data_IF_300229760709
#
_entry.id   IF_300229760709
#
_cell.length_a   1.000
_cell.length_b   1.000
_cell.length_c   1.000
_cell.angle_alpha   90.00
_cell.angle_beta   90.00
_cell.angle_gamma   90.00
#
_symmetry.space_group_name_H-M   'P 1'
#
loop_
_entity.id
_entity.type
_entity.pdbx_description
1 polymer ?
#
# COMPACT_ATOMS: atom_id res chain seq x y z
N UNK A 1 -19.40 -33.53 -5.41
CA UNK A 1 -19.11 -32.78 -6.23
C UNK A 1 -18.09 -31.27 -6.30
N UNK A 2 -17.22 -31.32 -7.70
CA UNK A 2 -16.31 -30.13 -7.20
C UNK A 2 -16.84 -29.05 -7.51
N UNK A 3 -16.82 -27.95 -7.15
CA UNK A 3 -18.00 -26.22 -7.37
C UNK A 3 -16.91 -25.75 -8.18
N UNK A 4 -17.61 -25.76 -9.39
CA UNK A 4 -16.75 -25.26 -10.33
C UNK A 4 -17.15 -23.57 -10.21
N UNK A 5 -15.65 -22.84 -9.54
CA UNK A 5 -15.45 -21.40 -9.59
C UNK A 5 -15.91 -20.78 -10.82
N UNK A 6 -16.95 -20.37 -10.55
CA UNK A 6 -16.99 -19.23 -11.90
C UNK A 6 -16.00 -17.92 -11.79
N UNK A 7 -15.45 -18.28 -12.97
CA UNK A 7 -14.14 -16.81 -12.55
C UNK A 7 -14.98 -15.64 -12.60
N UNK A 8 -14.97 -14.89 -12.14
CA UNK A 8 -15.56 -12.89 -12.29
C UNK A 8 -14.60 -12.40 -13.16
N UNK A 9 -14.75 -12.09 -14.29
CA UNK A 9 -13.94 -10.97 -15.00
C UNK A 9 -14.74 -11.18 -16.62
N UNK A 10 -14.13 -10.23 -17.57
CA UNK A 10 -14.73 -10.60 -18.85
C UNK A 10 -13.77 -11.53 -19.36
N UNK A 11 -14.43 -12.46 -20.28
CA UNK A 11 -13.74 -13.05 -21.06
C UNK A 11 -12.61 -13.12 -21.91
N UNK A 12 -10.86 -13.14 -21.67
CA UNK A 12 -9.52 -12.70 -22.09
C UNK A 12 -9.84 -13.61 -23.75
N UNK A 13 -9.77 -12.43 -24.50
CA UNK A 13 -9.96 -12.74 -26.09
C UNK A 13 -8.49 -12.92 -26.67
N UNK A 14 -7.55 -12.85 -25.68
CA UNK A 14 -6.08 -12.37 -26.26
C UNK A 14 -5.60 -14.13 -26.42
N UNK A 15 -6.59 -14.94 -26.03
CA UNK A 15 -5.39 -16.79 -26.11
C UNK A 15 -5.97 -17.12 -27.50
N UNK A 16 -6.68 -16.20 -28.25
CA UNK A 16 -7.52 -16.20 -29.77
C UNK A 16 -6.42 -15.96 -30.91
N UNK A 17 -5.30 -15.50 -30.30
CA UNK A 17 -4.26 -15.12 -31.07
C UNK A 17 -2.98 -15.76 -31.06
N UNK A 18 -3.06 -16.71 -30.07
CA UNK A 18 -1.96 -17.55 -30.04
C UNK A 18 -2.33 -19.06 -30.76
N UNK A 19 -1.28 -19.76 -30.68
CA UNK A 19 -1.61 -21.56 -31.36
C UNK A 19 -1.91 -22.05 -30.03
N UNK A 20 -2.84 -23.32 -29.57
CA UNK A 20 -2.77 -24.04 -29.06
C UNK A 20 -1.13 -24.49 -28.37
N UNK A 21 -0.94 -24.37 -26.33
CA UNK A 21 -0.20 -24.58 -26.00
C UNK A 21 1.05 -25.70 -26.54
N UNK A 22 1.89 -25.42 -26.92
CA UNK A 22 3.02 -26.74 -26.81
C UNK A 22 4.08 -26.97 -25.52
N UNK A 23 3.71 -28.56 -25.16
CA UNK A 23 4.83 -28.38 -24.19
C UNK A 23 6.34 -28.70 -24.10
N UNK A 24 6.99 -27.73 -23.76
CA UNK A 24 8.43 -27.99 -24.08
C UNK A 24 9.50 -27.86 -22.70
N UNK A 25 10.36 -28.01 -23.23
CA UNK A 25 11.26 -28.07 -21.63
C UNK A 25 12.11 -27.09 -22.03
N UNK A 26 12.75 -26.38 -21.26
CA UNK A 26 13.37 -24.89 -21.25
C UNK A 26 14.27 -25.22 -19.99
N UNK A 27 15.85 -25.00 -20.29
CA UNK A 27 16.98 -25.44 -19.10
C UNK A 27 16.11 -26.50 -18.25
N UNK A 28 15.92 -27.72 -18.35
CA UNK A 28 15.48 -28.77 -17.57
C UNK A 28 14.15 -28.69 -16.92
N UNK A 29 13.17 -27.53 -17.18
CA UNK A 29 12.23 -27.34 -16.56
C UNK A 29 10.88 -27.05 -17.66
N UNK A 30 10.17 -27.74 -17.31
CA UNK A 30 8.78 -28.50 -18.19
C UNK A 30 7.90 -27.22 -18.36
N UNK A 31 7.57 -26.33 -19.53
CA UNK A 31 7.08 -25.31 -19.59
C UNK A 31 6.12 -25.40 -21.27
N UNK A 32 5.13 -24.44 -20.34
CA UNK A 32 4.22 -24.16 -22.11
C UNK A 32 4.78 -22.93 -23.19
N UNK A 33 4.79 -23.35 -24.39
CA UNK A 33 4.50 -22.54 -25.02
C UNK A 33 3.75 -21.72 -26.00
N UNK A 34 3.72 -20.95 -26.16
CA UNK A 34 2.51 -20.31 -26.75
C UNK A 34 3.40 -19.67 -27.95
N UNK A 35 2.99 -20.38 -29.33
CA UNK A 35 3.28 -19.50 -30.57
C UNK A 35 2.27 -18.11 -30.96
N UNK A 36 3.17 -17.02 -31.21
CA UNK A 36 2.10 -16.21 -31.13
C UNK A 36 1.48 -16.22 -33.26
N UNK A 37 0.55 -16.14 -33.18
CA UNK A 37 -0.12 -16.32 -34.88
C UNK A 37 0.12 -15.35 -35.40
N UNK A 38 0.77 -14.06 -35.65
CA UNK A 38 1.06 -12.97 -36.29
C UNK A 38 2.25 -12.50 -36.04
N UNK A 39 3.19 -13.23 -35.62
CA UNK A 39 4.64 -13.58 -35.39
C UNK A 39 5.89 -14.25 -35.36
N UNK A 40 6.92 -14.61 -35.36
CA UNK A 40 7.91 -15.44 -34.76
C UNK A 40 7.68 -15.49 -33.79
N UNK A 41 7.54 -14.70 -32.48
CA UNK A 41 7.60 -15.08 -31.00
C UNK A 41 7.31 -15.97 -30.70
N UNK A 42 7.51 -16.45 -29.43
CA UNK A 42 7.05 -17.52 -28.50
C UNK A 42 7.49 -16.63 -27.38
N UNK A 43 6.00 -17.53 -26.38
CA UNK A 43 5.90 -16.74 -25.20
C UNK A 43 6.24 -18.36 -23.86
N UNK A 44 6.71 -18.41 -23.03
CA UNK A 44 7.15 -19.80 -22.45
C UNK A 44 6.62 -19.31 -20.45
N UNK A 45 5.43 -20.02 -20.66
CA UNK A 45 5.23 -20.04 -18.82
C UNK A 45 5.03 -21.00 -18.39
N UNK A 46 5.45 -21.37 -17.15
CA UNK A 46 5.69 -22.19 -16.01
C UNK A 46 4.89 -22.99 -15.91
N UNK A 47 4.94 -24.44 -15.41
CA UNK A 47 4.40 -25.14 -15.20
C UNK A 47 3.13 -24.81 -14.02
N UNK A 48 1.72 -25.49 -13.81
CA UNK A 48 1.58 -25.19 -12.30
C UNK A 48 1.45 -26.44 -11.98
N UNK A 49 1.31 -27.60 -12.50
CA UNK A 49 1.69 -29.08 -11.63
C UNK A 49 3.11 -29.20 -11.62
N UNK A 50 2.84 -30.17 -10.33
CA UNK A 50 3.91 -30.50 -9.88
C UNK A 50 4.29 -32.14 -10.99
N UNK A 51 5.59 -32.70 -10.64
CA UNK A 51 6.30 -33.52 -11.11
C UNK A 51 5.59 -35.17 -11.91
N UNK A 52 4.56 -35.20 -11.59
CA UNK A 52 4.29 -36.64 -11.94
C UNK A 52 3.31 -36.77 -13.29
N UNK A 53 2.49 -35.49 -12.92
CA UNK A 53 0.97 -35.51 -14.10
C UNK A 53 1.43 -35.62 -15.75
N UNK A 54 0.89 -36.26 -16.23
CA UNK A 54 0.80 -36.07 -17.89
C UNK A 54 0.89 -34.79 -18.71
N UNK A 55 0.67 -34.22 -19.63
CA UNK A 55 0.53 -33.15 -19.89
C UNK A 55 -0.97 -33.23 -20.67
N UNK A 56 -1.44 -34.17 -20.88
CA UNK A 56 -2.87 -34.22 -21.09
C UNK A 56 -3.91 -34.45 -19.78
N UNK A 57 -3.40 -34.32 -18.47
CA UNK A 57 -4.20 -34.09 -17.03
C UNK A 57 -4.16 -32.42 -17.18
N UNK A 58 -3.60 -31.78 -17.37
CA UNK A 58 -2.92 -30.58 -17.14
C UNK A 58 -4.84 -29.77 -17.52
N UNK A 59 -5.77 -29.36 -16.76
CA UNK A 59 -6.90 -28.61 -17.72
C UNK A 59 -6.58 -27.34 -18.25
N UNK A 60 -6.24 -27.34 -19.51
CA UNK A 60 -5.53 -26.04 -20.43
C UNK A 60 -4.86 -25.16 -19.66
N UNK A 61 -3.72 -25.26 -19.64
CA UNK A 61 -2.50 -24.15 -18.87
C UNK A 61 -3.39 -22.46 -19.41
N UNK A 62 -3.77 -21.75 -17.85
CA UNK A 62 -3.94 -20.66 -17.76
C UNK A 62 -2.76 -19.68 -17.41
N UNK A 63 -2.27 -19.29 -18.53
CA UNK A 63 -1.04 -18.17 -18.12
C UNK A 63 -1.45 -17.19 -17.77
N UNK A 64 -0.75 -16.76 -16.63
CA UNK A 64 -1.03 -14.99 -16.08
C UNK A 64 -1.56 -14.36 -17.22
N UNK A 65 -2.62 -14.39 -17.49
CA UNK A 65 -3.39 -13.31 -18.33
C UNK A 65 -2.50 -11.60 -19.03
N UNK A 66 -1.68 -11.12 -18.23
CA UNK A 66 -0.66 -10.08 -18.62
C UNK A 66 0.27 -10.24 -19.53
N UNK A 67 1.15 -11.71 -19.76
CA UNK A 67 2.23 -11.55 -20.51
C UNK A 67 1.88 -11.56 -22.30
N UNK A 68 0.42 -12.99 -22.22
CA UNK A 68 0.17 -12.58 -23.43
C UNK A 68 -0.66 -11.24 -24.32
N UNK A 69 -1.01 -10.33 -23.36
CA UNK A 69 -1.65 -9.21 -23.93
C UNK A 69 -0.72 -8.01 -24.20
N UNK A 70 0.12 -8.08 -23.27
CA UNK A 70 1.46 -7.48 -23.52
C UNK A 70 2.21 -7.49 -24.68
N UNK A 71 2.51 -8.21 -25.19
CA UNK A 71 3.68 -9.01 -26.41
C UNK A 71 1.94 -8.67 -27.56
N UNK A 72 0.56 -8.77 -27.32
CA UNK A 72 -0.27 -8.21 -28.56
C UNK A 72 -0.15 -6.98 -28.76
N UNK A 73 0.24 -5.79 -27.46
CA UNK A 73 0.92 -4.90 -27.58
C UNK A 73 1.38 -4.08 -28.96
N UNK A 74 2.72 -5.10 -29.06
CA UNK A 74 3.45 -4.69 -30.29
C UNK A 74 3.30 -4.66 -31.45
N UNK A 75 2.08 -6.16 -31.84
CA UNK A 75 1.61 -6.21 -33.42
C UNK A 75 0.67 -4.73 -33.42
N UNK A 76 0.84 -3.70 -33.18
CA UNK A 76 0.33 -2.51 -33.66
C UNK A 76 -1.16 -2.29 -33.16
N UNK A 77 -2.11 -2.93 -32.01
CA UNK A 77 -2.89 -3.26 -31.77
C UNK A 77 -3.42 -3.22 -32.95
N UNK A 78 -4.09 -5.05 -33.26
CA UNK A 78 -4.80 -5.37 -34.89
C UNK A 78 -6.16 -4.88 -34.26
N UNK A 79 -6.75 -4.15 -35.13
CA UNK A 79 -8.23 -3.62 -35.24
C UNK A 79 -8.61 -5.08 -35.23
N UNK A 80 -8.84 -6.25 -34.59
CA UNK A 80 -9.73 -7.47 -34.19
C UNK A 80 -10.73 -7.20 -34.35
N UNK A 81 -11.29 -7.82 -35.33
CA UNK A 81 -12.54 -7.42 -35.64
C UNK A 81 -13.55 -8.42 -34.65
N UNK A 82 -13.84 -7.51 -33.55
CA UNK A 82 -14.56 -8.43 -32.02
C UNK A 82 -15.33 -9.05 -33.04
N UNK A 83 -15.46 -10.22 -33.30
CA UNK A 83 -16.55 -10.94 -33.69
C UNK A 83 -17.83 -10.72 -33.47
N UNK A 84 -18.89 -9.67 -34.17
CA UNK A 84 -20.06 -8.95 -33.64
C UNK A 84 -20.41 -8.15 -33.95
N UNK A 85 -19.10 -7.04 -34.17
CA UNK A 85 -19.38 -5.68 -34.36
C UNK A 85 -19.10 -4.93 -36.39
N UNK A 86 -20.61 -5.47 -36.53
CA UNK A 86 -20.62 -4.74 -38.10
C UNK A 86 -20.81 -3.52 -37.91
N UNK A 87 -20.33 -2.49 -38.85
CA UNK A 87 -21.06 -1.52 -39.45
C UNK A 87 -19.62 -0.80 -40.12
N UNK A 88 -19.43 -0.16 -41.13
CA UNK A 88 -18.23 0.58 -41.21
C UNK A 88 -18.81 1.81 -42.04
N UNK A 89 -18.46 3.00 -41.18
CA UNK A 89 -19.09 3.83 -41.64
C UNK A 89 -18.67 5.02 -40.57
N UNK A 90 -19.31 4.78 -39.02
CA UNK A 90 -19.01 6.01 -37.91
C UNK A 90 -17.45 6.25 -37.77
N UNK A 91 -17.26 7.60 -37.64
CA UNK A 91 -16.20 8.21 -36.48
C UNK A 91 -16.39 7.39 -35.05
N UNK A 92 -15.00 6.52 -34.79
CA UNK A 92 -15.48 5.78 -33.58
C UNK A 92 -15.80 7.07 -32.50
N UNK A 93 -17.08 7.16 -32.08
CA UNK A 93 -17.68 7.97 -31.17
C UNK A 93 -17.24 7.26 -29.95
N UNK A 94 -17.05 7.91 -28.72
CA UNK A 94 -17.06 7.68 -27.44
C UNK A 94 -17.87 6.38 -27.26
N UNK A 95 -17.90 5.52 -26.96
CA UNK A 95 -18.85 4.87 -26.31
C UNK A 95 -20.31 4.86 -25.71
N UNK A 96 -21.24 5.06 -26.16
CA UNK A 96 -21.98 5.52 -25.31
C UNK A 96 -21.83 5.51 -23.46
N UNK A 97 -21.28 4.08 -23.43
CA UNK A 97 -21.05 3.50 -21.84
C UNK A 97 -19.60 4.37 -21.30
N UNK A 98 -18.65 4.40 -21.98
CA UNK A 98 -17.90 5.12 -22.01
C UNK A 98 -17.54 6.75 -21.89
N UNK A 99 -18.84 7.16 -22.24
CA UNK A 99 -19.29 8.78 -22.34
C UNK A 99 -19.64 8.24 -20.99
N UNK A 100 -20.60 7.79 -20.43
CA UNK A 100 -21.57 8.06 -19.73
C UNK A 100 -20.08 7.52 -18.15
N UNK A 101 -19.50 6.73 -18.45
CA UNK A 101 -18.07 7.04 -17.04
C UNK A 101 -17.09 8.06 -17.33
N UNK A 102 -17.13 8.78 -18.45
CA UNK A 102 -16.16 10.01 -18.23
C UNK A 102 -17.37 11.11 -17.62
N UNK A 103 -18.52 10.90 -17.55
CA UNK A 103 -19.36 12.25 -17.12
C UNK A 103 -19.56 12.07 -15.64
N UNK A 104 -19.70 10.60 -15.41
CA UNK A 104 -19.27 10.45 -14.08
C UNK A 104 -18.63 10.60 -13.19
N UNK A 105 -17.17 10.26 -13.94
CA UNK A 105 -16.05 10.59 -13.46
C UNK A 105 -15.59 12.37 -13.11
N UNK A 106 -16.22 12.96 -14.55
CA UNK A 106 -16.20 14.46 -14.50
C UNK A 106 -17.07 15.06 -13.03
N UNK A 107 -18.45 15.11 -13.02
CA UNK A 107 -19.29 14.91 -12.23
C UNK A 107 -18.34 14.97 -11.12
N UNK A 108 -17.85 13.76 -10.35
CA UNK A 108 -17.23 13.51 -8.89
C UNK A 108 -16.13 14.59 -9.11
N UNK A 109 -15.28 14.50 -10.07
CA UNK A 109 -14.36 15.77 -10.03
C UNK A 109 -14.87 16.83 -9.69
N UNK A 110 -16.53 17.33 -10.15
CA UNK A 110 -16.94 18.88 -10.07
C UNK A 110 -16.80 18.75 -8.54
N UNK A 111 -17.45 17.67 -7.70
CA UNK A 111 -17.86 17.60 -6.32
C UNK A 111 -16.83 17.28 -5.68
N UNK A 112 -15.41 16.81 -6.00
CA UNK A 112 -14.39 17.10 -5.50
C UNK A 112 -13.33 18.16 -5.88
N UNK A 113 -13.32 19.76 -6.15
CA UNK A 113 -12.56 20.27 -6.85
C UNK A 113 -10.84 20.38 -6.48
N UNK A 114 -9.99 20.30 -7.41
CA UNK A 114 -8.71 20.05 -7.27
C UNK A 114 -8.08 20.95 -5.79
N UNK A 115 -8.53 19.78 -4.64
CA UNK A 115 -8.14 20.48 -3.26
C UNK A 115 -6.70 21.07 -3.69
N UNK A 116 -6.05 22.46 -3.61
CA UNK A 116 -5.21 22.81 -3.57
C UNK A 116 -4.66 22.37 -1.59
N UNK A 117 -3.52 21.13 -2.15
CA UNK A 117 -2.93 20.91 -1.21
C UNK A 117 -2.17 21.37 -0.25
N UNK A 118 -2.59 22.20 0.45
CA UNK A 118 -1.89 22.92 2.09
C UNK A 118 -1.44 22.25 2.87
N UNK A 119 -0.22 22.81 3.49
CA UNK A 119 0.34 21.94 4.68
C UNK A 119 -0.52 22.12 6.01
N UNK A 120 -1.50 22.94 5.81
CA UNK A 120 -2.83 22.66 7.15
C UNK A 120 -3.60 21.91 6.77
N UNK A 121 -3.96 21.38 5.04
CA UNK A 121 -4.59 19.83 4.89
C UNK A 121 -3.94 18.55 4.94
N UNK A 122 -2.72 19.04 5.16
CA UNK A 122 -1.87 17.48 4.73
C UNK A 122 -1.42 17.38 6.89
N UNK A 123 -1.23 18.21 7.40
CA UNK A 123 -1.47 17.59 8.89
C UNK A 123 -2.95 17.43 9.75
N UNK A 124 -3.65 17.67 8.92
CA UNK A 124 -4.81 17.30 9.32
C UNK A 124 -5.52 15.53 9.03
N UNK A 125 -4.95 15.73 8.02
CA UNK A 125 -5.13 13.90 7.27
C UNK A 125 -4.49 13.22 7.67
N UNK A 126 -2.82 13.73 8.12
CA UNK A 126 -1.83 13.30 8.73
C UNK A 126 -2.22 12.56 10.48
N UNK A 127 -2.89 13.93 11.11
CA UNK A 127 -3.28 13.25 12.32
C UNK A 127 -4.60 12.38 12.29
N UNK A 128 -5.13 12.77 11.42
CA UNK A 128 -7.04 11.70 11.01
C UNK A 128 -5.96 10.37 11.16
N UNK A 129 -5.28 10.35 10.36
CA UNK A 129 -4.40 8.75 10.46
C UNK A 129 -3.86 8.18 11.01
N UNK A 130 -3.17 8.81 12.17
CA UNK A 130 -2.46 8.75 13.35
C UNK A 130 -3.58 8.09 14.07
N UNK A 131 -4.98 8.52 14.14
CA UNK A 131 -5.93 8.38 15.04
C UNK A 131 -6.68 7.44 15.25
N UNK A 132 -7.01 7.09 13.55
CA UNK A 132 -7.63 6.29 12.49
C UNK A 132 -6.77 4.66 13.19
N UNK A 133 -5.49 4.99 12.97
CA UNK A 133 -4.71 3.63 13.03
C UNK A 133 -3.84 3.42 14.28
N UNK A 134 -4.16 4.17 15.45
CA UNK A 134 -3.99 4.06 16.83
C UNK A 134 -2.38 4.64 16.51
N UNK A 135 -1.63 5.20 15.97
CA UNK A 135 -0.42 5.43 15.97
C UNK A 135 0.03 6.48 16.90
N UNK A 136 1.26 6.23 17.65
CA UNK A 136 2.09 6.97 18.64
C UNK A 136 2.30 8.64 17.46
N UNK A 137 1.83 9.44 18.86
CA UNK A 137 2.07 11.03 17.97
C UNK A 137 3.32 11.53 17.29
N UNK A 138 4.49 10.40 18.04
CA UNK A 138 5.66 10.50 17.82
C UNK A 138 5.94 10.00 16.35
N UNK A 139 5.02 9.38 15.69
CA UNK A 139 5.31 8.29 14.30
C UNK A 139 5.85 9.84 13.95
N UNK A 140 5.59 10.81 13.49
CA UNK A 140 5.88 11.98 12.50
C UNK A 140 7.41 12.43 12.30
N UNK A 141 7.95 12.11 13.54
CA UNK A 141 9.72 12.18 14.02
C UNK A 141 10.48 10.92 13.33
N UNK A 142 9.83 9.50 13.44
CA UNK A 142 10.41 8.88 12.95
C UNK A 142 11.17 8.78 11.98
N UNK A 143 12.61 8.16 11.71
CA UNK A 143 13.61 8.50 10.69
C UNK A 143 13.11 7.53 9.59
N UNK A 144 12.30 6.45 9.45
CA UNK A 144 11.80 5.62 8.72
C UNK A 144 10.27 6.74 7.62
N UNK A 145 9.70 7.47 8.54
CA UNK A 145 8.56 7.97 7.99
C UNK A 145 9.17 9.11 6.98
N UNK A 146 10.47 9.46 7.91
CA UNK A 146 10.69 10.74 7.24
C UNK A 146 11.50 9.94 5.27
N UNK A 147 12.39 9.53 5.97
CA UNK A 147 12.92 8.78 4.50
C UNK A 147 11.96 8.29 3.53
N UNK A 148 10.48 7.90 4.20
CA UNK A 148 9.53 7.37 2.87
C UNK A 148 9.09 8.50 2.63
N UNK A 149 8.57 9.77 3.18
CA UNK A 149 8.64 10.97 2.66
C UNK A 149 9.18 11.71 1.42
N UNK A 150 10.30 12.02 2.17
CA UNK A 150 11.66 11.93 0.87
C UNK A 150 11.65 11.56 -0.31
N UNK A 151 11.37 10.30 -0.06
CA UNK A 151 11.20 9.08 -1.45
C UNK A 151 10.18 9.27 -2.04
N UNK A 152 9.12 9.42 -1.73
CA UNK A 152 7.88 9.97 -2.63
C UNK A 152 7.92 11.42 -2.77
N UNK A 153 9.71 12.16 -3.15
CA UNK A 153 9.47 13.83 -3.15
C UNK A 153 8.21 14.47 -2.22
N UNK A 154 7.43 13.98 -1.00
CA UNK A 154 6.53 14.83 -0.33
C UNK A 154 7.15 16.47 -0.51
N UNK A 155 6.37 17.24 -0.37
CA UNK A 155 6.84 18.61 -0.76
C UNK A 155 5.78 19.37 0.59
N UNK A 156 5.29 18.39 1.98
CA UNK A 156 4.67 18.80 2.98
C UNK A 156 6.17 18.39 4.11
N UNK A 157 6.06 19.02 4.87
CA UNK A 157 7.09 18.88 6.12
C UNK A 157 5.87 17.98 7.14
N UNK A 158 6.98 16.93 7.81
CA UNK A 158 5.98 16.22 8.78
C UNK A 158 6.43 17.28 9.79
N UNK A 159 5.65 16.88 11.07
CA UNK A 159 5.71 17.60 12.11
C UNK A 159 7.12 17.30 12.77
N UNK A 160 7.50 18.48 13.05
CA UNK A 160 9.05 18.26 14.06
C UNK A 160 8.74 18.29 15.48
N UNK A 161 8.07 19.57 15.83
CA UNK A 161 7.66 19.77 17.06
C UNK A 161 6.03 18.76 17.56
N UNK A 162 6.39 17.54 17.41
CA UNK A 162 5.09 17.13 18.16
C UNK A 162 5.55 17.54 19.45
N UNK A 163 4.47 18.28 19.86
CA UNK A 163 4.04 18.47 21.82
C UNK A 163 4.56 17.01 22.11
N UNK A 164 5.52 17.16 22.51
CA UNK A 164 5.83 16.12 23.60
C UNK A 164 4.57 15.60 24.70
N UNK A 165 3.69 14.81 24.46
CA UNK A 165 2.87 15.01 25.69
C UNK A 165 3.67 14.92 27.19
N UNK A 166 4.59 14.75 27.29
CA UNK A 166 4.91 15.76 28.28
C UNK A 166 5.33 16.96 28.63
N UNK A 167 4.14 17.42 28.21
CA UNK A 167 4.18 18.88 28.38
C UNK A 167 2.67 19.15 29.52
N UNK A 168 3.77 18.77 30.86
CA UNK A 168 3.04 18.92 32.16
C UNK A 168 1.78 20.04 32.19
N UNK A 169 1.91 21.29 31.88
CA UNK A 169 0.44 22.36 32.04
C UNK A 169 -0.28 22.23 31.25
N UNK A 170 -0.14 21.48 30.08
CA UNK A 170 -1.22 21.23 29.16
C UNK A 170 -2.01 20.01 29.33
N UNK A 171 -1.18 19.14 29.87
CA UNK A 171 -2.07 17.60 30.52
C UNK A 171 -2.59 18.20 31.79
N UNK A 172 -1.98 18.98 32.85
CA UNK A 172 -3.20 20.03 33.99
C UNK A 172 -4.18 20.87 33.18
N UNK A 173 -4.23 21.26 32.09
CA UNK A 173 -5.80 21.62 31.45
C UNK A 173 -6.32 20.57 30.55
N UNK A 174 -5.61 19.88 30.46
CA UNK A 174 -6.63 18.41 30.00
C UNK A 174 -7.74 17.91 30.95
N UNK A 175 -6.61 17.48 31.74
CA UNK A 175 -7.45 16.47 33.22
C UNK A 175 -8.24 17.13 34.05
N UNK A 176 -8.46 18.81 34.12
CA UNK A 176 -9.16 19.54 34.77
C UNK A 176 -10.68 19.61 33.43
N UNK A 177 -10.27 19.94 32.21
CA UNK A 177 -11.59 19.73 31.55
C UNK A 177 -12.38 18.68 31.14
N UNK A 178 -11.18 17.17 31.33
CA UNK A 178 -12.17 16.13 31.39
C UNK A 178 -12.95 15.90 32.53
N UNK A 179 -12.37 15.99 34.33
CA UNK A 179 -13.48 16.45 35.39
C UNK A 179 -14.56 16.75 35.47
N UNK A 180 -14.75 17.98 34.78
CA UNK A 180 -15.72 18.66 34.32
C UNK A 180 -16.55 18.05 33.91
N UNK A 181 -16.04 17.17 32.72
CA UNK A 181 -17.10 16.34 31.79
C UNK A 181 -17.32 15.41 32.52
N UNK A 182 -16.61 14.65 32.96
CA UNK A 182 -16.86 13.53 34.21
C UNK A 182 -18.35 13.18 35.14
N UNK A 183 -17.78 14.62 35.83
CA UNK A 183 -18.86 14.87 36.77
C UNK A 183 -20.17 16.03 36.10
N UNK A 184 -20.02 16.46 35.18
CA UNK A 184 -21.46 17.35 34.12
C UNK A 184 -22.22 16.17 33.50
N UNK A 185 -21.61 15.24 33.24
CA UNK A 185 -22.41 14.27 32.46
C UNK A 185 -22.90 12.99 32.53
N UNK A 186 -21.37 12.80 33.61
CA UNK A 186 -21.95 11.24 34.19
C UNK A 186 -22.08 10.94 35.71
N UNK A 187 -21.85 12.09 36.20
CA UNK A 187 -21.95 11.72 37.96
C UNK A 187 -20.50 11.82 38.44
N UNK A 188 -19.98 11.12 37.71
CA UNK A 188 -18.52 10.81 38.00
C UNK A 188 -17.63 11.79 38.75
N UNK A 189 -17.75 11.61 39.79
CA UNK A 189 -16.43 12.41 40.48
C UNK A 189 -14.87 12.17 40.42
N UNK A 190 -14.31 12.90 39.96
CA UNK A 190 -12.78 12.84 39.62
C UNK A 190 -11.71 13.98 39.87
N UNK A 191 -11.33 14.02 40.58
CA UNK A 191 -10.31 15.01 41.74
C UNK A 191 -8.76 15.40 40.82
N UNK A 192 -8.76 16.06 39.77
CA UNK A 192 -7.60 16.05 39.09
C UNK A 192 -6.30 16.42 39.70
N UNK A 193 -6.29 16.71 41.27
CA UNK A 193 -5.09 16.96 42.16
C UNK A 193 -4.66 15.99 42.26
N UNK A 194 -5.32 14.89 42.47
CA UNK A 194 -5.10 13.61 43.35
C UNK A 194 -4.30 12.64 41.77
N UNK A 195 -4.60 13.31 40.82
CA UNK A 195 -3.99 12.67 39.69
C UNK A 195 -2.89 13.38 38.71
N UNK A 196 -2.20 13.97 39.12
CA UNK A 196 -0.99 14.35 38.81
C UNK A 196 -0.21 13.79 38.35
N UNK A 197 -0.01 13.54 36.70
CA UNK A 197 0.37 12.68 36.20
C UNK A 197 0.37 13.29 34.52
N UNK A 198 1.88 13.81 34.43
CA UNK A 198 2.58 14.71 33.28
C UNK A 198 2.54 13.81 31.98
N UNK A 199 2.19 12.86 31.57
CA UNK A 199 1.66 12.12 30.29
C UNK A 199 0.16 11.53 29.77
N UNK A 200 -0.20 12.22 28.40
CA UNK A 200 -1.68 11.98 28.30
C UNK A 200 -2.20 10.48 28.49
N UNK A 201 -1.51 9.51 27.78
CA UNK A 201 -1.29 7.97 28.35
C UNK A 201 -1.65 7.51 29.52
N UNK A 202 -1.03 8.13 30.52
CA UNK A 202 -1.29 7.95 31.72
C UNK A 202 -2.56 8.78 31.98
N UNK A 203 -3.08 10.29 31.92
CA UNK A 203 -4.24 10.69 31.87
C UNK A 203 -5.28 9.98 31.37
N UNK A 204 -5.41 9.41 30.33
CA UNK A 204 -6.23 8.26 30.16
C UNK A 204 -6.21 6.98 30.29
N UNK A 205 -4.94 6.20 31.10
CA UNK A 205 -5.24 5.05 32.13
C UNK A 205 -6.39 5.38 33.22
N UNK A 206 -5.68 7.00 33.72
CA UNK A 206 -6.61 6.81 35.35
C UNK A 206 -7.91 7.15 35.01
N UNK A 207 -8.48 7.97 33.63
CA UNK A 207 -9.86 8.11 33.57
C UNK A 207 -10.64 6.29 33.25
N UNK A 208 -10.13 5.54 32.66
CA UNK A 208 -10.47 4.44 32.48
C UNK A 208 -10.69 3.77 33.47
N UNK A 209 -9.43 3.66 34.37
CA UNK A 209 -9.44 3.33 35.67
C UNK A 209 -11.34 4.04 36.51
N UNK A 210 -11.39 5.11 36.74
CA UNK A 210 -12.50 5.90 37.15
C UNK A 210 -13.26 5.40 36.96
N UNK A 211 -13.52 5.49 35.88
CA UNK A 211 -15.16 5.06 34.84
C UNK A 211 -15.10 3.16 35.51
N UNK A 212 -14.09 2.46 35.34
CA UNK A 212 -14.54 1.19 35.96
C UNK A 212 -14.46 0.96 37.07
N UNK A 213 -14.06 1.67 37.94
CA UNK A 213 -14.23 1.68 39.52
C UNK A 213 -15.61 2.21 40.03
N UNK A 214 -16.12 3.20 39.06
CA UNK A 214 -17.60 3.55 39.20
C UNK A 214 -18.61 2.34 38.77
N UNK A 215 -18.29 1.21 38.01
CA UNK A 215 -19.30 0.07 37.61
C UNK A 215 -18.45 -0.99 38.27
N UNK A 216 -17.76 -0.86 39.89
CA UNK A 216 -17.36 -1.60 40.35
C UNK A 216 -16.87 -3.14 40.08
N UNK A 217 -15.66 -3.01 38.60
CA UNK A 217 -14.72 -3.42 37.60
C UNK A 217 -13.49 -3.74 37.97
N UNK A 218 -13.17 -2.38 38.50
CA UNK A 218 -11.87 -2.40 39.06
C UNK A 218 -11.79 -1.54 40.52
N UNK A 219 -10.65 -1.55 40.91
CA UNK A 219 -10.48 -0.40 42.02
C UNK A 219 -10.20 0.66 41.95
N UNK A 220 -10.58 1.64 42.74
CA UNK A 220 -10.37 2.89 42.78
C UNK A 220 -9.39 3.58 42.85
N UNK A 221 -8.86 4.38 41.76
CA UNK A 221 -7.72 4.93 40.92
C UNK A 221 -7.38 6.12 41.97
N UNK A 222 -7.82 6.78 42.97
CA UNK A 222 -8.10 7.71 43.97
C UNK A 222 -6.92 7.23 45.46
N UNK A 223 -7.33 5.77 45.08
CA UNK A 223 -7.01 4.63 46.61
C UNK A 223 -5.72 3.60 45.95
N UNK A 224 -5.98 3.22 44.88
CA UNK A 224 -5.14 2.67 44.28
C UNK A 224 -4.44 2.75 43.06
N UNK A 225 -3.60 3.55 42.73
CA UNK A 225 -2.77 3.94 42.07
C UNK A 225 -1.63 2.78 40.64
N UNK A 226 -2.42 1.87 40.30
CA UNK A 226 -1.53 1.27 39.67
C UNK A 226 -0.44 1.31 39.03
N UNK A 227 0.14 2.52 38.56
CA UNK A 227 1.30 3.12 38.09
C UNK A 227 2.22 2.78 38.97
N UNK A 228 1.91 3.72 40.24
CA UNK A 228 2.80 3.84 41.25
C UNK A 228 3.61 2.78 41.95
N UNK A 229 3.38 1.03 41.92
CA UNK A 229 4.13 0.28 42.06
C UNK A 229 4.96 -0.29 41.58
N UNK A 230 4.12 0.16 39.55
CA UNK A 230 4.59 -0.58 38.87
C UNK A 230 5.50 0.19 37.59
N UNK A 231 6.06 1.49 38.21
CA UNK A 231 6.41 2.19 36.95
C UNK A 231 7.99 2.13 37.40
N UNK A 232 8.65 1.43 38.63
CA UNK A 232 9.71 0.89 38.48
C UNK A 232 9.79 -0.37 37.83
N UNK A 233 9.49 -0.81 37.52
CA UNK A 233 9.21 -2.70 36.51
C UNK A 233 9.75 -1.69 34.93
N UNK A 234 10.99 -2.17 34.64
CA UNK A 234 11.43 -1.90 33.19
C UNK A 234 10.00 -2.11 32.02
N UNK A 235 9.68 -0.99 31.45
CA UNK A 235 8.91 -1.27 30.61
C UNK A 235 9.12 -1.20 29.26
N UNK A 236 10.78 -2.15 29.07
CA UNK A 236 11.16 -2.68 28.51
C UNK A 236 10.57 -3.78 27.93
N UNK A 237 9.66 -4.15 27.15
CA UNK A 237 9.92 -5.00 25.82
C UNK A 237 10.66 -4.93 25.32
N UNK A 238 11.34 -6.49 25.69
CA UNK A 238 12.32 -6.70 25.48
C UNK A 238 11.77 -7.54 23.41
N UNK A 239 11.50 -7.10 22.63
CA UNK A 239 11.14 -7.85 21.63
C UNK A 239 11.98 -9.55 21.68
N UNK A 240 13.44 -9.26 21.68
CA UNK A 240 14.07 -10.76 21.64
C UNK A 240 13.88 -11.69 22.52
N UNK A 241 13.12 -10.78 23.93
CA UNK A 241 12.60 -12.31 25.26
C UNK A 241 11.14 -12.47 24.57
N UNK A 242 10.41 -11.75 23.87
CA UNK A 242 8.94 -12.47 23.38
C UNK A 242 9.09 -13.59 22.64
N UNK A 243 8.70 -15.00 23.20
CA UNK A 243 8.63 -16.31 22.21
C UNK A 243 7.50 -16.20 21.50
N UNK A 244 6.32 -15.18 21.54
CA UNK A 244 5.31 -15.17 20.73
C UNK A 244 5.67 -14.12 19.52
N UNK A 245 6.31 -12.96 19.56
CA UNK A 245 7.00 -12.66 18.65
C UNK A 245 7.88 -13.58 17.69
N UNK A 246 8.69 -13.55 18.27
CA UNK A 246 9.56 -15.26 17.47
C UNK A 246 9.22 -15.76 16.81
N UNK A 247 8.15 -16.18 17.25
CA UNK A 247 7.24 -17.84 16.83
C UNK A 247 6.61 -16.52 15.73
N UNK A 248 6.29 -16.10 15.36
CA UNK A 248 5.64 -14.98 14.02
C UNK A 248 6.52 -14.78 12.81
N UNK A 249 7.88 -14.28 13.37
CA UNK A 249 8.62 -13.70 12.80
C UNK A 249 9.94 -15.36 11.99
N UNK A 250 9.35 -16.36 12.30
CA UNK A 250 10.05 -17.64 12.28
C UNK A 250 9.07 -18.38 11.38
N UNK A 251 7.60 -18.22 11.44
CA UNK A 251 6.35 -18.50 10.43
C UNK A 251 6.73 -17.35 9.35
N UNK A 252 6.77 -16.36 9.09
CA UNK A 252 7.78 -15.14 8.24
C UNK A 252 8.16 -15.64 6.84
N UNK A 253 9.02 -16.45 7.15
CA UNK A 253 10.53 -16.69 5.97
C UNK A 253 10.63 -18.30 5.65
N UNK A 254 9.61 -19.21 5.98
CA UNK A 254 9.81 -19.90 5.48
C UNK A 254 9.53 -20.18 3.73
N UNK A 255 10.31 -19.12 2.98
CA UNK A 255 10.21 -19.28 1.93
C UNK A 255 10.21 -20.39 1.26
N UNK A 256 9.81 -21.22 0.24
CA UNK A 256 10.26 -22.67 0.12
C UNK A 256 11.41 -22.45 -0.57
N UNK A 257 12.81 -23.49 0.05
CA UNK A 257 14.12 -23.25 -0.56
C UNK A 257 14.03 -23.93 -1.66
N UNK A 258 14.32 -22.99 -2.68
CA UNK A 258 14.56 -23.57 -4.33
C UNK A 258 14.38 -22.95 -5.09
N UNK A 259 15.05 -21.91 -5.10
CA UNK A 259 16.44 -21.30 -6.40
C UNK A 259 17.05 -20.19 -6.08
N UNK A 260 18.23 -20.32 -5.35
CA UNK A 260 19.09 -19.63 -5.60
C UNK A 260 19.85 -19.71 -7.00
N UNK A 261 19.42 -18.53 -7.99
CA UNK A 261 20.23 -18.82 -9.44
C UNK A 261 20.89 -17.03 -9.33
N UNK A 262 21.55 -16.76 -8.54
CA UNK A 262 22.77 -15.43 -9.12
C UNK A 262 21.83 -14.36 -9.89
N UNK A 263 21.42 -12.95 -8.93
CA UNK A 263 20.87 -11.97 -9.19
C UNK A 263 21.62 -10.90 -8.85
N UNK A 264 23.01 -11.02 -8.88
CA UNK A 264 24.29 -10.02 -8.73
C UNK A 264 24.74 -9.69 -9.93
N UNK A 265 24.50 -10.50 -11.28
CA UNK A 265 25.11 -9.58 -12.28
C UNK A 265 24.09 -8.77 -13.28
N UNK A 266 22.68 -8.76 -12.48
CA UNK A 266 21.96 -8.20 -13.44
C UNK A 266 21.71 -6.59 -13.58
N UNK A 267 22.13 -6.11 -11.95
CA UNK A 267 21.76 -4.40 -11.94
C UNK A 267 22.45 -3.21 -12.78
N UNK A 268 24.11 -4.03 -12.26
CA UNK A 268 25.48 -3.15 -13.16
C UNK A 268 25.09 -3.00 -14.50
N UNK A 269 24.09 -4.07 -15.40
CA UNK A 269 24.12 -3.74 -16.65
C UNK A 269 23.30 -2.70 -17.17
N UNK A 270 22.31 -2.38 -16.00
CA UNK A 270 21.22 -1.55 -16.54
C UNK A 270 21.79 -0.29 -16.38
N UNK A 271 22.41 -0.01 -15.07
CA UNK A 271 23.02 1.20 -15.03
C UNK A 271 23.95 2.14 -15.86
N UNK A 272 24.83 0.71 -16.42
CA UNK A 272 26.06 1.45 -17.35
C UNK A 272 25.32 1.55 -18.92
N UNK A 273 23.95 0.75 -19.32
CA UNK A 273 23.27 1.35 -20.78
C UNK A 273 23.06 2.64 -20.54
N UNK A 274 22.27 3.15 -19.28
CA UNK A 274 21.89 4.52 -19.15
C UNK A 274 22.77 5.43 -19.64
N UNK A 275 24.08 5.07 -18.73
CA UNK A 275 24.82 5.80 -18.23
C UNK A 275 25.37 6.19 -19.87
N UNK A 276 25.92 5.30 -20.42
CA UNK A 276 26.19 5.33 -22.25
C UNK A 276 25.32 5.99 -22.71
N UNK A 277 23.88 6.08 -22.91
CA UNK A 277 23.05 6.81 -23.48
C UNK A 277 23.05 8.34 -23.28
N UNK A 278 22.93 8.53 -22.28
CA UNK A 278 23.23 9.95 -21.48
C UNK A 278 24.73 10.65 -21.56
N UNK A 279 25.87 9.92 -21.62
CA UNK A 279 26.84 9.89 -22.42
C UNK A 279 26.81 10.59 -23.90
N UNK A 280 26.07 9.91 -24.83
CA UNK A 280 25.97 10.25 -26.59
C UNK A 280 25.27 11.52 -26.40
N UNK A 281 24.61 12.12 -25.82
CA UNK A 281 23.81 13.34 -26.04
C UNK A 281 24.77 14.65 -25.66
N UNK A 282 24.03 15.19 -26.81
CA UNK A 282 25.23 16.73 -26.69
C UNK A 282 24.58 17.30 -25.84
N UNK A 283 25.61 18.49 -24.81
CA UNK A 283 25.07 19.56 -23.99
C UNK A 283 23.86 20.35 -24.03
N UNK A 284 23.33 20.31 -25.70
CA UNK A 284 21.77 20.75 -25.94
C UNK A 284 21.08 20.28 -26.09
N UNK A 285 20.77 18.61 -25.71
CA UNK A 285 20.01 18.05 -25.75
C UNK A 285 19.93 17.33 -24.47
N UNK A 286 20.59 17.19 -23.75
CA UNK A 286 20.82 17.38 -22.14
C UNK A 286 19.88 18.37 -21.04
N UNK A 287 20.69 19.67 -22.00
CA UNK A 287 19.59 20.99 -21.23
C UNK A 287 18.49 21.14 -21.89
N UNK A 288 17.95 20.13 -22.84
CA UNK A 288 16.04 20.16 -23.70
C UNK A 288 15.34 18.40 -22.85
N UNK A 289 16.27 17.94 -22.32
CA UNK A 289 15.71 17.01 -21.58
C UNK A 289 15.01 16.81 -20.19
N UNK A 290 16.08 17.95 -19.55
CA UNK A 290 15.51 18.29 -18.14
C UNK A 290 14.35 19.32 -18.10
N UNK A 291 14.59 19.97 -19.13
CA UNK A 291 13.55 21.07 -19.55
C UNK A 291 12.16 20.35 -19.93
N UNK A 292 11.94 19.58 -20.39
CA UNK A 292 10.64 18.73 -20.37
C UNK A 292 10.04 17.95 -19.21
N UNK A 293 11.28 17.19 -18.58
CA UNK A 293 10.97 16.63 -16.99
C UNK A 293 10.34 17.60 -15.90
N UNK A 294 11.19 18.87 -16.06
CA UNK A 294 10.37 19.97 -15.14
C UNK A 294 9.37 20.68 -15.71
N UNK A 295 9.22 20.73 -17.19
CA UNK A 295 7.74 21.16 -18.21
C UNK A 295 6.59 20.21 -17.98
N UNK A 296 6.55 19.03 -17.31
CA UNK A 296 5.51 18.53 -17.46
C UNK A 296 5.27 18.40 -15.59
N UNK A 297 5.74 19.02 -14.77
CA UNK A 297 5.48 19.07 -13.71
C UNK A 297 5.42 20.61 -13.17
N UNK A 298 5.22 21.92 -13.82
CA UNK A 298 4.34 22.76 -13.78
C UNK A 298 3.19 22.94 -14.47
N UNK A 299 2.92 22.37 -15.28
CA UNK A 299 1.44 22.58 -15.99
C UNK A 299 0.56 21.43 -14.88
N UNK A 300 0.28 21.00 -13.67
CA UNK A 300 -1.03 20.79 -12.71
C UNK A 300 -0.10 21.95 -11.67
N UNK A 301 -1.12 22.78 -11.32
CA UNK A 301 -1.38 24.03 -10.59
C UNK A 301 -2.35 24.94 -11.09
#
# INVERSE_FOLDING_TARGET
EAETHTKRGPKNASRDHFHPPIPVKHGGKKRWEFKCKHCTTSLTVERTITKDQSYDDEPAPQPSLCNLATHLKKHGGPNIPVPGAAVPGETRGISAASARIMDEFLRDGQLNPAKVRTQRGFLKVFTAWLVEDDLPFTTGETGGIQRLFEYMQSRFMLPSDTIALDNAPTNDVLIRVLSKILTEKFDIQFVPENSQIHCLAHVVNIVVQKILATLNEADDPDIVDYYLPNKDLPFHYDPAADPDLRDLENERFTTPEGHAENEEDAEADVMTELAEELASLSPLQKAGDLSNYWNHNQFIS
#
